data_IF_150043924651
#
_entry.id   IF_150043924651
#
_cell.length_a   1.000
_cell.length_b   1.000
_cell.length_c   1.000
_cell.angle_alpha   90.00
_cell.angle_beta   90.00
_cell.angle_gamma   90.00
#
_symmetry.space_group_name_H-M   'P 1'
#
loop_
_entity.id
_entity.type
_entity.pdbx_description
1 polymer ?
#
# COMPACT_ATOMS: atom_id res chain seq x y z
N UNK A 1 -3.44 -64.58 61.02
CA UNK A 1 -3.78 -64.98 59.08
C UNK A 1 -3.13 -64.16 58.18
N UNK A 2 -1.81 -64.31 57.56
CA UNK A 2 -1.61 -62.88 56.73
C UNK A 2 -2.28 -63.58 55.59
N UNK A 3 -2.52 -62.00 54.70
CA UNK A 3 -2.62 -62.61 53.53
C UNK A 3 -1.79 -61.52 52.61
N UNK A 4 -0.99 -62.01 52.06
CA UNK A 4 -0.17 -61.27 50.86
C UNK A 4 -0.11 -61.07 49.96
N UNK A 5 -1.41 -60.40 49.17
CA UNK A 5 -1.94 -60.47 48.10
C UNK A 5 -0.77 -59.74 46.91
N UNK A 6 0.31 -61.06 46.48
CA UNK A 6 1.80 -60.02 45.44
C UNK A 6 0.91 -59.88 44.13
N UNK A 7 0.88 -58.36 43.89
CA UNK A 7 0.04 -58.51 42.61
C UNK A 7 1.79 -58.26 41.84
N UNK A 8 1.75 -59.62 41.06
CA UNK A 8 2.81 -59.77 39.72
C UNK A 8 2.07 -58.62 39.01
N UNK A 9 2.29 -57.72 38.79
CA UNK A 9 1.96 -56.92 37.57
C UNK A 9 2.98 -57.67 36.26
N UNK A 10 2.22 -58.03 35.02
CA UNK A 10 2.70 -58.63 34.35
C UNK A 10 3.56 -57.39 33.42
N UNK A 11 5.01 -57.97 33.10
CA UNK A 11 6.12 -56.83 32.80
C UNK A 11 5.22 -56.50 31.40
N UNK A 12 4.26 -56.86 30.75
CA UNK A 12 3.08 -56.37 30.05
C UNK A 12 2.19 -55.24 30.14
N UNK A 13 1.50 -55.09 31.33
CA UNK A 13 0.88 -54.40 31.79
C UNK A 13 1.26 -52.74 32.11
N UNK A 14 2.58 -53.09 32.67
CA UNK A 14 3.67 -51.91 32.96
C UNK A 14 4.24 -50.93 31.62
N UNK A 15 4.45 -52.12 30.42
CA UNK A 15 4.74 -51.37 29.36
C UNK A 15 3.70 -50.70 28.54
N UNK A 16 2.58 -51.40 28.88
CA UNK A 16 1.21 -50.52 28.15
C UNK A 16 1.02 -49.49 28.88
N UNK A 17 1.08 -49.13 30.10
CA UNK A 17 0.48 -48.38 31.00
C UNK A 17 1.81 -46.76 30.69
N UNK A 18 3.35 -47.50 30.10
CA UNK A 18 4.24 -46.38 29.97
C UNK A 18 4.37 -46.01 28.68
N UNK A 19 3.29 -46.62 27.94
CA UNK A 19 2.99 -46.01 26.51
C UNK A 19 1.90 -45.14 26.39
N UNK A 20 0.96 -45.70 27.48
CA UNK A 20 -0.31 -44.75 27.41
C UNK A 20 0.31 -43.42 28.44
N UNK A 21 1.13 -43.45 29.20
CA UNK A 21 1.39 -41.84 30.03
C UNK A 21 2.28 -41.06 28.73
N UNK A 22 3.09 -41.91 27.73
CA UNK A 22 4.01 -40.98 27.10
C UNK A 22 3.14 -40.20 26.18
N UNK A 23 1.62 -41.30 25.67
CA UNK A 23 0.98 -40.76 24.62
C UNK A 23 0.46 -39.42 25.03
N UNK A 24 -0.69 -39.75 26.25
CA UNK A 24 -1.07 -38.76 27.10
C UNK A 24 -0.12 -37.29 27.07
N UNK A 25 1.02 -37.32 27.62
CA UNK A 25 1.52 -36.79 27.93
C UNK A 25 2.19 -35.69 26.42
N UNK A 26 2.23 -36.28 25.12
CA UNK A 26 2.52 -36.02 23.85
C UNK A 26 1.40 -35.48 23.42
N UNK A 27 0.26 -35.35 23.79
CA UNK A 27 -1.13 -34.71 23.55
C UNK A 27 -1.21 -33.45 24.18
N UNK A 28 -0.67 -33.38 25.66
CA UNK A 28 -0.74 -32.04 26.41
C UNK A 28 0.20 -31.04 25.97
N UNK A 29 1.23 -31.29 25.59
CA UNK A 29 2.20 -30.39 24.58
C UNK A 29 1.55 -29.96 23.38
N UNK A 30 1.13 -30.94 22.81
CA UNK A 30 0.51 -30.05 21.31
C UNK A 30 -0.69 -29.07 21.27
N UNK A 31 -1.18 -29.03 22.46
CA UNK A 31 -2.30 -28.04 22.70
C UNK A 31 -2.12 -26.19 22.43
N UNK A 32 -0.83 -25.89 22.88
CA UNK A 32 -0.71 -24.51 22.51
C UNK A 32 -0.37 -24.14 21.02
N UNK A 33 -0.43 -24.38 20.39
CA UNK A 33 0.12 -24.62 18.84
C UNK A 33 -1.15 -24.74 17.80
N UNK A 34 -1.97 -25.54 18.32
CA UNK A 34 -3.10 -25.77 18.02
C UNK A 34 -4.05 -25.05 18.54
N UNK A 35 -4.44 -24.21 19.06
CA UNK A 35 -5.24 -23.07 19.83
C UNK A 35 -5.29 -21.59 19.20
N UNK A 36 -3.76 -21.02 19.36
CA UNK A 36 -3.37 -19.64 19.18
C UNK A 36 -2.27 -20.01 17.66
N UNK A 37 -2.84 -19.34 16.82
CA UNK A 37 -2.48 -18.93 15.60
C UNK A 37 -0.68 -18.25 15.83
N UNK A 38 0.39 -18.42 15.29
CA UNK A 38 1.60 -18.25 15.49
C UNK A 38 1.85 -16.91 14.91
N UNK A 39 1.97 -15.50 15.38
CA UNK A 39 2.59 -14.78 14.34
C UNK A 39 3.46 -15.04 13.47
N UNK A 40 3.94 -15.63 13.47
CA UNK A 40 4.78 -16.17 12.68
C UNK A 40 4.27 -16.36 10.93
N UNK A 41 3.25 -16.89 11.28
CA UNK A 41 2.28 -17.39 10.24
C UNK A 41 1.72 -16.55 9.22
N UNK A 42 1.35 -15.27 10.28
CA UNK A 42 0.64 -14.06 9.40
C UNK A 42 1.13 -13.56 8.98
N UNK A 43 0.98 -12.95 7.77
CA UNK A 43 1.52 -11.97 6.54
C UNK A 43 1.51 -10.53 7.36
N UNK A 44 2.42 -9.82 7.61
CA UNK A 44 2.34 -8.61 7.40
C UNK A 44 3.55 -7.74 6.74
N UNK A 45 3.16 -6.60 6.98
CA UNK A 45 4.28 -5.56 6.55
C UNK A 45 5.37 -5.12 7.67
N UNK A 46 6.51 -5.94 7.61
CA UNK A 46 7.74 -5.32 8.47
C UNK A 46 8.21 -4.30 8.81
N UNK A 47 7.70 -3.15 7.53
CA UNK A 47 8.44 -1.81 7.82
C UNK A 47 6.57 -1.04 7.92
N UNK A 48 7.07 0.38 8.20
CA UNK A 48 6.60 1.24 8.62
C UNK A 48 5.14 1.93 7.66
N UNK A 49 5.43 1.17 6.33
CA UNK A 49 4.52 0.78 5.31
C UNK A 49 3.45 0.32 5.38
N UNK A 50 2.41 0.11 4.58
CA UNK A 50 1.44 -1.05 3.98
C UNK A 50 1.53 -1.74 2.50
N UNK A 51 1.19 -3.03 2.35
CA UNK A 51 1.53 -3.59 1.45
C UNK A 51 0.05 -3.94 0.47
N UNK A 52 0.44 -3.94 -0.43
CA UNK A 52 -0.83 -4.88 -1.13
C UNK A 52 -0.50 -5.63 -2.60
N UNK A 53 -1.51 -6.71 -2.54
CA UNK A 53 -1.46 -6.99 -4.05
C UNK A 53 -2.71 -7.06 -5.18
N UNK A 54 -2.16 -6.47 -6.18
CA UNK A 54 -3.75 -5.87 -7.02
C UNK A 54 -3.20 -6.87 -8.47
N UNK A 55 -3.38 -8.21 -8.47
CA UNK A 55 -3.58 -8.82 -9.45
C UNK A 55 -2.03 -9.08 -9.97
N UNK A 56 -1.27 -8.69 -11.05
CA UNK A 56 -0.03 -8.63 -11.28
C UNK A 56 0.75 -7.68 -10.97
N UNK A 57 0.03 -6.62 -10.15
CA UNK A 57 0.71 -5.52 -9.08
C UNK A 57 1.43 -6.16 -7.64
N UNK A 58 2.17 -5.75 -7.34
CA UNK A 58 2.61 -5.81 -6.27
C UNK A 58 3.06 -4.70 -5.87
N UNK A 59 2.63 -3.97 -4.56
CA UNK A 59 3.06 -2.86 -3.48
C UNK A 59 3.67 -3.23 -2.53
N UNK A 60 4.57 -2.59 -2.30
CA UNK A 60 5.62 -2.71 -0.75
C UNK A 60 5.79 -1.77 0.00
N UNK A 61 5.72 -1.85 1.35
CA UNK A 61 6.29 -0.41 1.91
C UNK A 61 5.75 0.92 1.48
N UNK A 62 4.29 1.10 0.91
CA UNK A 62 3.94 1.76 1.11
C UNK A 62 3.53 2.67 2.09
N UNK A 63 3.82 4.07 1.83
CA UNK A 63 3.30 5.19 2.90
C UNK A 63 3.16 6.58 2.33
N UNK A 64 2.80 7.26 2.91
CA UNK A 64 2.65 8.85 2.24
C UNK A 64 3.83 9.83 3.19
N UNK A 65 4.90 10.45 2.74
CA UNK A 65 5.11 11.86 3.87
C UNK A 65 4.52 12.70 3.15
N UNK A 66 4.27 13.79 3.97
CA UNK A 66 3.79 15.04 4.02
C UNK A 66 4.05 15.77 5.44
N UNK A 67 4.32 17.05 5.25
CA UNK A 67 4.40 18.01 6.64
C UNK A 67 3.28 18.49 7.33
N UNK A 68 1.99 18.42 6.41
CA UNK A 68 1.01 18.49 7.47
C UNK A 68 -0.75 18.17 6.87
N UNK A 69 -1.57 18.15 7.20
CA UNK A 69 -2.56 18.15 6.77
C UNK A 69 -2.89 19.03 5.76
N UNK A 70 -3.87 18.95 4.45
CA UNK A 70 -4.18 19.81 3.36
C UNK A 70 -3.24 20.02 2.81
N UNK A 71 -2.07 19.71 3.09
CA UNK A 71 -0.46 19.81 2.68
C UNK A 71 -0.33 18.72 1.14
N UNK A 72 0.72 19.27 0.21
CA UNK A 72 1.77 17.84 -0.64
C UNK A 72 1.95 16.85 0.18
N UNK A 73 1.38 15.87 -0.56
CA UNK A 73 2.46 14.43 -0.09
C UNK A 73 2.67 13.43 -0.91
N UNK A 74 4.51 12.76 -0.64
CA UNK A 74 5.36 12.09 -1.88
C UNK A 74 4.29 10.22 -1.23
N UNK A 75 3.90 9.75 -1.96
CA UNK A 75 3.80 8.38 -1.81
C UNK A 75 5.29 8.06 -2.28
N UNK A 76 5.78 7.07 -1.34
CA UNK A 76 6.47 6.27 -1.39
C UNK A 76 6.54 4.50 -1.16
N UNK A 77 7.67 3.93 -1.82
CA UNK A 77 7.11 2.49 -1.40
C UNK A 77 8.15 1.56 -3.21
N UNK A 78 7.95 0.61 -3.15
CA UNK A 78 8.65 -0.47 -4.19
C UNK A 78 7.47 -1.16 -4.92
N UNK A 79 7.21 -0.18 -6.26
CA UNK A 79 6.53 -1.70 -6.68
C UNK A 79 6.81 -2.81 -7.87
N UNK A 80 6.40 -4.10 -8.03
CA UNK A 80 6.67 -4.84 -8.72
C UNK A 80 5.59 -5.62 -9.43
N UNK A 81 6.22 -5.18 -11.18
CA UNK A 81 5.27 -5.73 -12.08
C UNK A 81 5.32 -7.19 -12.39
N UNK A 82 4.63 -8.01 -12.15
CA UNK A 82 4.84 -9.56 -12.36
C UNK A 82 4.59 -10.02 -13.78
N UNK A 83 3.74 -8.69 -14.68
CA UNK A 83 3.26 -9.17 -16.16
C UNK A 83 4.33 -8.40 -17.15
N UNK A 84 3.81 -9.32 -18.14
CA UNK A 84 5.37 -8.77 -19.61
C UNK A 84 4.92 -7.52 -20.08
N UNK A 85 4.05 -6.45 -19.54
CA UNK A 85 3.60 -5.56 -20.18
C UNK A 85 3.76 -4.15 -18.74
N UNK A 86 3.80 -2.95 -19.54
CA UNK A 86 3.66 -1.55 -18.57
C UNK A 86 2.05 -1.66 -17.69
N UNK A 87 2.04 -1.96 -16.65
CA UNK A 87 1.31 -1.46 -16.00
C UNK A 87 0.98 0.43 -15.38
N UNK A 88 0.28 1.15 -15.45
CA UNK A 88 -0.09 2.71 -14.86
C UNK A 88 -0.91 2.20 -13.91
N UNK A 89 -0.40 2.43 -12.72
CA UNK A 89 -0.92 2.74 -11.62
C UNK A 89 -1.44 4.11 -11.23
N UNK A 90 -3.01 4.31 -11.24
CA UNK A 90 -3.36 6.12 -10.75
C UNK A 90 -3.92 5.54 -9.44
N UNK A 91 -3.30 6.77 -8.45
CA UNK A 91 -3.32 6.75 -7.36
C UNK A 91 -4.53 8.32 -6.87
N UNK A 92 -5.17 7.89 -6.37
CA UNK A 92 -6.38 9.06 -5.96
C UNK A 92 -6.46 9.27 -4.61
N UNK A 93 -5.83 10.30 -3.82
CA UNK A 93 -5.97 10.89 -2.98
C UNK A 93 -7.26 11.83 -2.59
N UNK A 94 -7.46 12.45 -1.40
CA UNK A 94 -8.52 13.13 -0.98
C UNK A 94 -8.46 14.72 -2.08
N UNK A 95 -9.93 15.02 -2.21
CA UNK A 95 -10.02 16.81 -2.88
C UNK A 95 -9.84 16.16 -4.00
N UNK A 96 -9.47 15.37 -4.65
CA UNK A 96 -9.34 15.01 -6.29
C UNK A 96 -7.78 14.73 -6.57
N UNK A 97 -6.96 14.77 -5.26
CA UNK A 97 -5.39 14.95 -5.74
C UNK A 97 -5.26 12.96 -6.05
N UNK A 98 -4.61 13.60 -7.39
CA UNK A 98 -4.16 12.18 -7.98
C UNK A 98 -2.78 12.69 -8.74
N UNK A 99 -2.54 10.76 -8.74
CA UNK A 99 -1.14 10.79 -9.09
C UNK A 99 -0.82 9.41 -10.29
N UNK A 100 -0.17 9.91 -11.16
CA UNK A 100 -0.08 8.08 -12.22
C UNK A 100 1.54 7.85 -12.69
N UNK A 101 1.73 6.24 -12.05
CA UNK A 101 3.03 5.91 -11.88
C UNK A 101 3.01 4.78 -12.80
N UNK A 102 4.08 4.78 -14.11
CA UNK A 102 4.10 3.41 -15.03
C UNK A 102 5.08 2.71 -14.24
N UNK A 103 5.02 1.61 -14.27
CA UNK A 103 5.48 0.09 -13.49
C UNK A 103 5.65 -0.74 -14.27
N UNK A 104 6.87 -0.73 -15.06
CA UNK A 104 7.33 -1.60 -16.04
C UNK A 104 8.05 -3.41 -15.63
N UNK A 105 8.09 -4.19 -16.39
CA UNK A 105 8.19 -5.81 -15.62
C UNK A 105 9.59 -5.94 -15.75
N UNK A 106 10.08 -6.47 -14.76
CA UNK A 106 11.54 -7.27 -14.78
C UNK A 106 11.99 -6.13 -14.03
N UNK A 107 11.72 -5.03 -13.61
CA UNK A 107 12.29 -4.72 -12.48
C UNK A 107 11.60 -4.16 -11.46
N UNK A 108 11.93 -3.55 -10.15
CA UNK A 108 11.04 -2.92 -9.65
C UNK A 108 11.17 -1.30 -9.69
N UNK A 109 9.96 -0.55 -9.52
CA UNK A 109 9.82 0.93 -9.45
C UNK A 109 9.75 1.33 -8.09
N UNK A 110 11.31 2.09 -7.60
CA UNK A 110 11.31 2.60 -6.32
C UNK A 110 10.67 3.65 -6.44
N UNK A 111 9.74 4.25 -5.81
CA UNK A 111 9.18 5.97 -5.43
C UNK A 111 10.35 6.35 -4.15
N UNK A 112 11.24 7.22 -4.23
CA UNK A 112 11.24 8.08 -3.24
C UNK A 112 11.74 9.65 -3.40
N UNK A 113 12.60 9.94 -3.04
CA UNK A 113 12.38 11.43 -2.99
C UNK A 113 12.71 12.02 -4.29
N UNK A 114 13.31 11.16 -5.04
CA UNK A 114 13.64 11.89 -6.41
C UNK A 114 12.23 11.05 -7.49
N UNK A 115 11.10 10.91 -7.34
CA UNK A 115 10.25 10.23 -8.28
C UNK A 115 8.89 11.33 -7.88
N UNK A 116 8.91 12.55 -8.50
CA UNK A 116 8.32 13.74 -8.51
C UNK A 116 6.73 13.10 -9.13
N UNK A 117 6.67 12.49 -10.04
CA UNK A 117 5.00 11.43 -10.28
C UNK A 117 4.70 10.70 -9.08
N UNK A 118 5.43 10.69 -7.69
CA UNK A 118 5.08 9.93 -7.04
C UNK A 118 4.06 11.18 -6.19
N UNK A 119 3.71 12.62 -5.99
CA UNK A 119 3.67 13.60 -5.13
C UNK A 119 2.00 14.03 -5.58
N UNK A 120 0.85 13.98 -4.37
CA UNK A 120 -0.86 14.32 -4.60
C UNK A 120 -0.23 15.35 -4.11
N UNK A 121 -1.15 16.88 -4.91
CA UNK A 121 -1.36 17.63 -4.39
C UNK A 121 -2.15 18.04 -3.24
N UNK A 122 -2.63 17.29 -2.78
CA UNK A 122 -3.33 16.89 -1.30
C UNK A 122 -3.56 15.91 -0.61
N UNK A 123 -2.89 15.46 0.75
CA UNK A 123 -2.94 14.93 1.93
C UNK A 123 -4.02 15.40 2.94
N UNK A 124 -5.39 15.00 2.75
CA UNK A 124 -5.96 15.63 4.03
C UNK A 124 -5.70 14.90 5.33
N UNK A 125 -5.37 13.53 5.58
CA UNK A 125 -4.64 13.14 6.83
C UNK A 125 -3.30 13.77 7.26
N UNK A 126 -3.23 14.24 8.41
CA UNK A 126 -2.17 14.40 9.31
C UNK A 126 -1.27 13.77 9.81
N UNK A 127 0.20 14.00 9.50
CA UNK A 127 0.93 12.69 10.13
C UNK A 127 0.79 12.22 11.27
N UNK A 128 1.20 10.66 11.48
CA UNK A 128 0.63 9.63 12.77
C UNK A 128 -0.61 9.49 12.49
N UNK A 129 -1.56 9.73 10.77
CA UNK A 129 -2.84 9.26 11.07
C UNK A 129 -2.84 8.27 9.26
N UNK A 130 -3.48 7.75 8.69
CA UNK A 130 -4.04 6.97 7.82
C UNK A 130 -4.84 8.12 6.97
N UNK A 131 -4.14 7.91 5.56
CA UNK A 131 -5.06 8.25 4.79
C UNK A 131 -5.37 7.14 3.71
N UNK A 132 -6.63 7.13 3.00
CA UNK A 132 -7.56 6.88 2.65
C UNK A 132 -7.44 7.12 1.15
N UNK A 133 -6.65 5.82 -0.10
CA UNK A 133 -6.41 6.01 -1.30
C UNK A 133 -7.30 5.15 -2.12
N UNK A 134 -7.41 5.69 -2.99
CA UNK A 134 -7.96 4.56 -3.93
C UNK A 134 -7.03 4.40 -5.10
N UNK A 135 -6.86 3.06 -5.35
CA UNK A 135 -5.63 2.49 -6.15
C UNK A 135 -6.47 1.94 -7.66
N UNK A 136 -6.15 2.37 -8.78
CA UNK A 136 -6.52 2.16 -10.26
C UNK A 136 -5.36 1.56 -10.82
N UNK A 137 -5.49 0.50 -11.26
CA UNK A 137 -4.64 -0.26 -12.75
C UNK A 137 -5.10 -0.08 -13.90
N UNK A 138 -4.76 0.43 -14.73
CA UNK A 138 -4.76 0.20 -16.40
C UNK A 138 -3.77 -0.64 -17.20
N UNK A 139 -3.84 -1.51 -18.20
CA UNK A 139 -2.68 -2.10 -19.04
C UNK A 139 -3.44 -3.55 -19.26
N UNK A 140 -2.73 -4.38 -19.13
CA UNK A 140 -3.24 -5.91 -19.30
C UNK A 140 -4.33 -6.32 -18.37
N UNK A 141 -4.52 -5.50 -17.31
CA UNK A 141 -5.63 -5.95 -16.26
C UNK A 141 -5.76 -4.44 -15.45
N UNK A 142 -7.27 -4.48 -15.63
CA UNK A 142 -7.85 -3.03 -14.79
C UNK A 142 -8.70 -3.96 -13.78
N UNK A 143 -7.86 -3.38 -12.81
CA UNK A 143 -8.38 -3.66 -11.16
C UNK A 143 -8.38 -2.00 -10.39
N UNK A 144 -9.36 -2.22 -9.23
CA UNK A 144 -9.51 -1.42 -8.77
C UNK A 144 -9.14 -1.72 -7.16
N UNK A 145 -8.65 -0.90 -6.07
CA UNK A 145 -9.18 -1.28 -4.79
C UNK A 145 -8.90 0.20 -3.80
N UNK A 146 -9.23 -0.18 -2.56
CA UNK A 146 -9.05 0.66 -1.86
C UNK A 146 -7.75 0.19 -0.39
N UNK A 147 -6.87 1.16 -0.30
CA UNK A 147 -5.67 1.22 0.46
C UNK A 147 -5.62 1.86 1.83
N UNK A 148 -5.89 1.92 3.12
CA UNK A 148 -4.99 3.08 4.19
C UNK A 148 -3.70 2.81 4.11
N UNK A 149 -3.14 3.79 4.09
CA UNK A 149 -1.74 4.58 4.03
C UNK A 149 -1.26 5.13 5.46
N UNK A 150 -0.56 4.96 5.72
CA UNK A 150 0.17 5.70 7.20
C UNK A 150 0.54 7.11 6.28
N UNK A 151 0.63 8.26 6.57
CA UNK A 151 1.22 9.47 6.64
C UNK A 151 2.07 9.37 7.73
N UNK A 152 3.20 9.86 7.11
CA UNK A 152 4.72 10.06 7.61
C UNK A 152 4.70 11.71 8.05
N UNK A 153 5.52 11.80 8.74
CA UNK A 153 6.90 13.68 8.39
C UNK A 153 7.99 13.22 8.74
N UNK A 154 8.47 14.73 8.24
CA UNK A 154 10.01 14.58 7.76
C UNK A 154 10.89 14.72 8.79
N UNK A 155 10.24 14.08 10.30
CA UNK A 155 11.22 14.43 11.80
C UNK A 155 12.33 13.29 11.41
N UNK A 156 12.09 12.50 10.95
CA UNK A 156 13.24 11.17 10.50
C UNK A 156 14.09 11.61 9.19
N UNK A 157 15.30 11.53 9.24
CA UNK A 157 16.21 11.71 7.84
C UNK A 157 15.81 11.15 7.14
N UNK A 158 15.30 9.99 7.33
CA UNK A 158 15.21 8.66 6.03
C UNK A 158 13.80 9.58 5.39
N UNK A 159 12.90 10.47 5.78
CA UNK A 159 11.47 10.79 5.73
C UNK A 159 11.76 12.11 4.99
N UNK A 160 12.90 12.70 6.00
CA UNK A 160 12.93 14.78 5.46
C UNK A 160 13.24 14.41 4.04
N UNK A 161 14.15 14.11 3.13
CA UNK A 161 14.05 13.93 2.05
C UNK A 161 13.07 13.43 1.19
N UNK A 162 12.05 13.08 1.60
CA UNK A 162 11.09 12.71 0.27
C UNK A 162 10.01 13.48 0.93
N UNK A 163 10.16 14.80 1.82
CA UNK A 163 9.41 16.08 1.70
C UNK A 163 8.94 16.13 0.26
N UNK A 164 7.82 17.15 0.03
CA UNK A 164 7.87 17.39 -1.53
C UNK A 164 8.26 18.72 -1.18
N UNK A 165 8.96 19.14 -1.79
CA UNK A 165 9.47 20.49 -1.95
C UNK A 165 8.72 21.48 -2.56
N UNK A 166 7.90 21.01 -3.24
CA UNK A 166 7.25 22.17 -4.03
C UNK A 166 5.68 21.03 -4.23
N UNK A 167 4.45 21.82 -4.23
CA UNK A 167 3.25 21.30 -4.99
C UNK A 167 3.70 21.30 -6.28
N UNK A 168 3.20 19.73 -6.59
CA UNK A 168 3.16 19.78 -8.22
C UNK A 168 2.28 21.15 -8.97
N UNK A 169 3.30 21.53 -9.70
CA UNK A 169 2.13 22.60 -10.53
C UNK A 169 1.74 22.10 -11.44
N UNK A 170 0.24 22.49 -11.41
CA UNK A 170 -0.75 22.18 -12.31
C UNK A 170 -0.75 22.94 -13.05
N UNK A 171 0.02 22.33 -13.82
CA UNK A 171 0.42 23.64 -15.23
C UNK A 171 -1.51 23.00 -15.99
N UNK A 172 -1.90 24.32 -16.03
CA UNK A 172 -3.39 23.96 -16.59
C UNK A 172 -3.28 24.28 -17.74
N UNK A 173 -3.50 23.37 -18.65
CA UNK A 173 -4.38 23.36 -19.76
C UNK A 173 -5.12 24.18 -20.01
N UNK A 174 -5.10 25.57 -19.60
CA UNK A 174 -5.94 26.97 -19.68
C UNK A 174 -5.18 27.78 -20.71
N UNK A 175 -4.65 27.75 -22.16
CA UNK A 175 -4.39 28.06 -22.93
C UNK A 175 -4.81 27.49 -24.42
N UNK A 176 -6.00 27.32 -24.68
CA UNK A 176 -6.71 26.97 -25.94
C UNK A 176 -8.38 27.45 -25.85
N UNK A 177 -8.56 28.86 -25.35
CA UNK A 177 -9.59 29.37 -25.58
C UNK A 177 -9.44 30.95 -25.61
N UNK A 178 -8.11 31.47 -25.78
CA UNK A 178 -8.40 32.75 -25.57
C UNK A 178 -7.83 33.39 -27.04
N UNK A 179 -7.55 32.94 -28.34
CA UNK A 179 -7.70 33.40 -29.43
C UNK A 179 -8.46 33.38 -30.68
N UNK A 180 -10.14 32.95 -30.24
CA UNK A 180 -10.81 33.38 -31.05
C UNK A 180 -11.85 34.40 -30.95
N UNK A 181 -11.31 35.48 -30.49
CA UNK A 181 -12.35 36.39 -30.07
C UNK A 181 -11.75 37.56 -30.71
N UNK A 182 -10.89 37.92 -31.26
CA UNK A 182 -10.51 39.28 -31.73
C UNK A 182 -10.30 39.08 -33.64
N UNK A 183 -11.32 38.92 -34.27
CA UNK A 183 -11.12 39.62 -35.85
C UNK A 183 -12.77 39.29 -36.24
N UNK A 184 -13.52 40.39 -35.77
CA UNK A 184 -15.31 40.54 -36.26
C UNK A 184 -15.42 41.68 -36.07
N UNK A 185 -14.79 42.96 -36.14
CA UNK A 185 -15.40 43.89 -36.43
C UNK A 185 -13.94 45.17 -36.89
N UNK A 186 -14.27 45.24 -38.07
CA UNK A 186 -13.80 46.24 -39.12
C UNK A 186 -14.17 46.08 -40.32
N UNK A 187 -15.75 45.97 -40.75
CA UNK A 187 -15.92 46.77 -41.91
C UNK A 187 -17.60 46.66 -41.66
N UNK A 188 -17.94 48.38 -41.69
CA UNK A 188 -18.81 49.25 -42.03
C UNK A 188 -18.69 50.45 -41.77
N UNK A 189 -17.88 51.15 -42.47
CA UNK A 189 -18.65 52.38 -42.51
C UNK A 189 -17.65 53.21 -43.97
N UNK A 190 -18.37 53.45 -45.23
CA UNK A 190 -18.49 53.72 -46.46
C UNK A 190 -19.13 54.03 -47.55
N UNK A 191 -20.36 54.65 -47.49
CA UNK A 191 -20.46 55.15 -48.64
C UNK A 191 -22.19 55.95 -48.70
N UNK A 192 -22.31 57.24 -48.35
CA UNK A 192 -23.30 58.18 -48.73
C UNK A 192 -22.09 59.21 -49.43
N UNK A 193 -22.88 59.40 -50.81
CA UNK A 193 -23.44 60.77 -51.06
C UNK A 193 -22.36 61.16 -52.37
N UNK A 194 -23.03 61.89 -53.53
CA UNK A 194 -24.60 62.95 -53.40
C UNK A 194 -25.41 62.22 -54.61
#
# INVERSE_FOLDING_TARGET
MRIAAGIRGTKRAQRLSLIAAIGIGAMAFTGCSAINEQSTTRVYSASDGVRLDMGQLELRNVLIVAEAADGPGRVTGTFYNQSESDITLTISGAQGAQTEITVKPGAPTVLNSTADSSILSTVASAPGAVETVELRTSGSSSESATLQVPVMNGTLKEYNKSLPTQAPSVEATAEATASATADAEHSAEATTAP
#
